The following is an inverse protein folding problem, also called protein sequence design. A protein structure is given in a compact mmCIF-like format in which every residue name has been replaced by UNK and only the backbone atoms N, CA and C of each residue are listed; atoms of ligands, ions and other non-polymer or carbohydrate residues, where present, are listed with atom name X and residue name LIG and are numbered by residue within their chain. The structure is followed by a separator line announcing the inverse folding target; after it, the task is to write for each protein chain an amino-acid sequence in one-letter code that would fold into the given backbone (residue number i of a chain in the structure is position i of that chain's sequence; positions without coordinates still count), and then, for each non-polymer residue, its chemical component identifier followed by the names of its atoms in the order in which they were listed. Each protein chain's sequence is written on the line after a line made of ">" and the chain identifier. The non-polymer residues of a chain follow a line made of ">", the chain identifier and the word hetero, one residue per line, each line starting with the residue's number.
data_IF_370433887614
#
_entry.id   IF_370433887614
#
_cell.length_a   1.000
_cell.length_b   1.000
_cell.length_c   1.000
_cell.angle_alpha   90.00
_cell.angle_beta   90.00
_cell.angle_gamma   90.00
#
_symmetry.space_group_name_H-M   'P 1'
#
loop_
_entity.id
_entity.type
_entity.pdbx_description
1 polymer ?
#
# COMPACT_ATOMS: atom_id res chain seq x y z
N UNK A 1 66.80 -78.02 -58.42
CA UNK A 1 67.45 -77.71 -57.24
C UNK A 1 66.98 -76.94 -56.51
N UNK A 2 67.29 -77.70 -55.19
CA UNK A 2 66.91 -77.50 -53.67
C UNK A 2 65.71 -76.76 -53.59
N UNK A 3 64.29 -77.24 -53.00
CA UNK A 3 63.91 -77.66 -51.67
C UNK A 3 62.69 -78.54 -51.63
N UNK A 4 63.53 -79.89 -50.80
CA UNK A 4 62.65 -80.36 -49.40
C UNK A 4 63.22 -80.26 -48.23
N UNK A 5 61.94 -79.34 -47.65
CA UNK A 5 61.94 -79.34 -46.33
C UNK A 5 60.45 -79.12 -46.12
N UNK A 6 59.46 -79.82 -46.00
CA UNK A 6 58.34 -79.95 -45.38
C UNK A 6 58.24 -79.01 -44.37
N UNK A 7 57.92 -77.74 -44.11
CA UNK A 7 57.57 -76.74 -42.91
C UNK A 7 57.03 -77.19 -42.13
N UNK A 8 57.11 -78.54 -41.34
CA UNK A 8 56.49 -78.61 -39.95
C UNK A 8 56.28 -78.08 -38.80
N UNK A 9 56.36 -76.72 -39.19
CA UNK A 9 56.57 -75.08 -38.31
C UNK A 9 55.44 -74.35 -38.67
N UNK A 10 55.44 -73.63 -37.82
CA UNK A 10 54.13 -72.35 -38.06
C UNK A 10 54.84 -71.58 -39.13
N UNK A 11 54.55 -71.31 -40.18
CA UNK A 11 54.88 -70.64 -41.37
C UNK A 11 54.40 -69.22 -40.95
N UNK A 12 55.75 -68.73 -40.02
CA UNK A 12 55.14 -67.29 -39.45
C UNK A 12 56.00 -66.34 -40.91
N UNK A 13 55.15 -65.67 -41.12
CA UNK A 13 54.84 -64.83 -42.58
C UNK A 13 55.45 -63.44 -41.41
N UNK A 14 56.48 -62.63 -42.22
CA UNK A 14 56.62 -61.52 -41.43
C UNK A 14 55.67 -60.53 -41.84
N UNK A 15 54.99 -59.20 -41.77
CA UNK A 15 54.01 -58.58 -42.15
C UNK A 15 54.39 -57.50 -42.88
N UNK A 16 54.22 -57.67 -43.92
CA UNK A 16 54.90 -57.00 -45.30
C UNK A 16 54.33 -57.72 -46.99
N UNK A 17 54.21 -58.30 -47.08
CA UNK A 17 54.44 -59.05 -48.60
C UNK A 17 53.88 -59.93 -48.78
N UNK A 18 52.63 -60.62 -48.92
CA UNK A 18 51.50 -61.66 -49.42
C UNK A 18 50.38 -60.40 -49.99
N UNK A 19 50.34 -60.77 -51.41
CA UNK A 19 49.47 -60.67 -52.38
C UNK A 19 48.54 -61.31 -52.96
N UNK A 20 47.69 -62.38 -52.56
CA UNK A 20 47.36 -63.21 -52.87
C UNK A 20 45.70 -63.64 -52.13
N UNK A 21 44.52 -64.09 -52.36
CA UNK A 21 43.39 -64.38 -51.76
C UNK A 21 43.45 -65.62 -51.88
N UNK A 22 42.71 -66.07 -50.45
CA UNK A 22 42.43 -67.09 -49.92
C UNK A 22 41.00 -67.63 -49.54
N UNK A 23 40.71 -68.37 -49.79
CA UNK A 23 39.47 -69.17 -50.01
C UNK A 23 38.68 -68.76 -48.66
N UNK A 24 37.46 -68.51 -48.59
CA UNK A 24 37.03 -68.52 -46.86
C UNK A 24 37.06 -69.67 -46.34
N UNK A 25 36.55 -70.67 -46.77
CA UNK A 25 36.43 -72.06 -46.41
C UNK A 25 37.81 -72.57 -45.51
N UNK A 26 39.07 -71.86 -46.10
CA UNK A 26 40.79 -71.59 -45.50
C UNK A 26 41.17 -70.72 -44.79
N UNK A 27 40.20 -70.06 -44.84
CA UNK A 27 40.40 -68.70 -43.53
C UNK A 27 40.77 -68.66 -41.91
N UNK A 28 40.79 -69.80 -41.62
CA UNK A 28 40.49 -70.60 -40.25
C UNK A 28 39.38 -70.01 -39.19
N UNK A 29 38.26 -69.76 -39.76
CA UNK A 29 36.77 -69.59 -39.51
C UNK A 29 35.93 -70.64 -40.00
N UNK A 30 36.41 -71.62 -40.38
CA UNK A 30 35.66 -72.50 -40.63
C UNK A 30 34.15 -72.15 -41.31
N UNK A 31 34.18 -71.13 -41.72
CA UNK A 31 32.82 -70.74 -42.82
C UNK A 31 32.69 -71.04 -44.49
N UNK A 32 32.06 -71.47 -44.52
CA UNK A 32 32.22 -71.84 -45.90
C UNK A 32 31.30 -70.46 -47.13
N UNK A 33 30.80 -69.61 -46.30
CA UNK A 33 30.19 -68.21 -46.90
C UNK A 33 31.10 -67.10 -46.15
N UNK A 34 30.73 -65.95 -47.09
CA UNK A 34 31.70 -64.58 -46.25
C UNK A 34 30.59 -63.97 -45.55
N UNK A 35 29.31 -64.32 -45.19
CA UNK A 35 28.98 -63.91 -44.10
C UNK A 35 29.29 -64.66 -43.00
N UNK A 36 28.99 -65.66 -42.96
CA UNK A 36 29.47 -66.46 -41.68
C UNK A 36 30.87 -66.50 -41.33
N UNK A 37 31.80 -66.36 -42.54
CA UNK A 37 33.29 -65.87 -42.19
C UNK A 37 33.55 -64.73 -41.37
N UNK A 38 32.72 -63.26 -42.01
CA UNK A 38 32.78 -62.77 -41.06
C UNK A 38 32.01 -62.15 -39.48
N UNK A 39 30.91 -63.29 -39.49
CA UNK A 39 30.27 -62.82 -38.18
C UNK A 39 30.80 -63.67 -37.05
N UNK A 40 32.09 -64.66 -37.74
CA UNK A 40 32.75 -65.41 -36.97
C UNK A 40 34.20 -64.80 -36.46
N UNK A 41 34.59 -64.02 -37.68
CA UNK A 41 35.64 -63.05 -37.21
C UNK A 41 34.96 -61.72 -36.14
N UNK A 42 34.10 -61.90 -36.23
CA UNK A 42 33.32 -60.66 -35.48
C UNK A 42 32.97 -59.25 -35.95
N UNK A 43 33.10 -59.33 -37.28
CA UNK A 43 32.72 -58.63 -38.00
C UNK A 43 31.17 -57.73 -38.11
N UNK A 44 30.75 -56.26 -38.13
CA UNK A 44 29.99 -55.48 -38.01
C UNK A 44 29.20 -55.94 -39.14
N UNK A 45 27.93 -56.31 -38.95
CA UNK A 45 26.74 -56.91 -40.05
C UNK A 45 26.43 -55.84 -40.82
N UNK A 46 26.32 -56.01 -42.32
CA UNK A 46 25.75 -54.77 -43.15
C UNK A 46 24.30 -54.04 -42.76
N UNK A 47 23.51 -54.49 -42.08
CA UNK A 47 22.38 -54.04 -42.07
C UNK A 47 22.02 -54.81 -40.65
N UNK A 48 21.03 -53.95 -39.39
CA UNK A 48 20.38 -54.39 -38.35
C UNK A 48 21.25 -54.87 -37.17
N UNK A 49 22.00 -55.07 -36.80
CA UNK A 49 23.15 -55.69 -36.02
C UNK A 49 22.81 -55.11 -34.18
N UNK A 50 23.03 -55.75 -33.36
CA UNK A 50 23.58 -55.29 -31.79
C UNK A 50 24.04 -56.07 -31.73
N UNK A 51 25.20 -54.55 -31.07
CA UNK A 51 26.35 -54.97 -29.93
C UNK A 51 25.99 -55.05 -28.56
N UNK A 52 26.88 -56.61 -28.16
CA UNK A 52 26.82 -56.25 -26.39
C UNK A 52 28.32 -56.07 -26.10
N UNK A 53 28.21 -55.63 -25.10
CA UNK A 53 29.36 -54.90 -24.31
C UNK A 53 29.94 -53.20 -24.83
N UNK A 54 30.67 -53.33 -24.60
CA UNK A 54 31.51 -51.83 -24.30
C UNK A 54 31.92 -51.44 -26.11
N UNK A 55 31.50 -50.38 -26.75
CA UNK A 55 31.66 -49.68 -27.91
C UNK A 55 32.77 -48.45 -28.04
N UNK A 56 33.69 -48.39 -28.30
CA UNK A 56 34.91 -47.31 -28.56
C UNK A 56 34.61 -46.51 -30.01
N UNK A 57 34.72 -45.49 -30.16
CA UNK A 57 34.68 -44.84 -31.00
C UNK A 57 35.82 -43.64 -30.95
N UNK A 58 36.88 -43.58 -32.19
CA UNK A 58 37.96 -42.70 -31.51
C UNK A 58 38.45 -41.34 -32.39
N UNK A 59 36.61 -40.76 -33.03
CA UNK A 59 36.66 -40.07 -33.86
C UNK A 59 34.88 -39.68 -33.62
N UNK A 60 34.43 -39.30 -35.10
CA UNK A 60 32.78 -39.09 -34.94
C UNK A 60 32.16 -40.33 -34.89
N UNK A 61 30.87 -40.41 -34.27
CA UNK A 61 30.20 -40.93 -34.42
C UNK A 61 29.30 -40.53 -35.31
N UNK A 62 28.21 -40.57 -35.93
CA UNK A 62 27.33 -40.00 -36.62
C UNK A 62 26.05 -40.90 -36.98
N UNK A 63 25.08 -40.30 -36.62
CA UNK A 63 23.91 -41.28 -36.44
C UNK A 63 23.12 -40.54 -37.40
N UNK A 64 22.04 -40.89 -38.26
CA UNK A 64 21.17 -40.62 -38.93
C UNK A 64 19.50 -40.91 -38.36
N UNK A 65 19.32 -41.27 -37.18
CA UNK A 65 18.08 -41.74 -36.76
C UNK A 65 18.42 -41.14 -34.50
N UNK A 66 17.46 -41.97 -34.17
CA UNK A 66 17.60 -42.21 -32.56
C UNK A 66 19.00 -42.32 -31.99
N UNK A 67 19.74 -41.85 -31.39
CA UNK A 67 20.72 -42.51 -30.23
C UNK A 67 19.33 -43.56 -28.73
N UNK A 68 19.17 -44.36 -28.61
CA UNK A 68 18.33 -44.91 -27.56
C UNK A 68 18.80 -45.07 -26.51
N UNK A 69 18.73 -44.40 -25.47
CA UNK A 69 20.18 -44.64 -23.65
C UNK A 69 18.66 -45.09 -22.85
N UNK A 70 17.66 -45.91 -23.05
CA UNK A 70 16.79 -46.17 -22.01
C UNK A 70 17.34 -47.30 -21.45
N UNK A 71 16.80 -47.80 -19.83
CA UNK A 71 16.98 -48.68 -19.19
C UNK A 71 18.67 -48.50 -18.47
N UNK A 72 19.39 -47.54 -18.84
CA UNK A 72 20.69 -47.03 -17.90
C UNK A 72 20.54 -47.57 -16.08
N UNK A 73 21.06 -48.18 -15.57
CA UNK A 73 21.42 -48.74 -14.23
C UNK A 73 21.36 -47.09 -13.49
N UNK A 74 20.64 -47.39 -11.90
CA UNK A 74 20.65 -45.94 -11.16
C UNK A 74 21.89 -46.02 -11.08
N UNK A 75 22.97 -44.89 -11.04
CA UNK A 75 23.95 -44.08 -10.54
C UNK A 75 25.03 -44.21 -11.29
N UNK A 76 24.68 -44.65 -12.90
CA UNK A 76 25.67 -44.06 -13.90
C UNK A 76 24.25 -43.51 -14.51
N UNK A 77 26.13 -42.54 -14.97
CA UNK A 77 25.63 -41.63 -16.00
C UNK A 77 25.86 -41.77 -17.70
N UNK A 78 24.59 -41.46 -17.67
CA UNK A 78 23.36 -41.68 -19.01
C UNK A 78 24.99 -40.56 -20.39
N UNK A 79 25.54 -40.25 -19.94
CA UNK A 79 26.44 -39.59 -20.80
C UNK A 79 27.87 -38.81 -19.86
N UNK A 80 29.22 -38.59 -20.55
CA UNK A 80 30.58 -37.67 -19.80
C UNK A 80 30.35 -37.03 -20.65
N UNK A 81 30.80 -35.95 -20.64
CA UNK A 81 32.10 -34.87 -21.69
C UNK A 81 32.90 -34.00 -20.55
N UNK A 82 33.95 -34.30 -20.69
CA UNK A 82 34.73 -33.65 -19.78
C UNK A 82 36.19 -33.54 -21.01
N UNK A 83 36.18 -32.01 -20.96
CA UNK A 83 37.15 -31.89 -22.08
C UNK A 83 38.46 -31.80 -21.68
N UNK A 84 39.25 -32.16 -22.24
CA UNK A 84 40.59 -31.93 -21.81
C UNK A 84 41.46 -30.88 -22.11
N UNK A 85 40.74 -30.00 -22.79
CA UNK A 85 41.03 -28.44 -23.24
C UNK A 85 41.43 -27.49 -22.22
N UNK A 86 42.70 -26.34 -22.79
CA UNK A 86 42.83 -25.19 -21.75
C UNK A 86 42.15 -24.84 -20.61
N UNK A 87 42.69 -24.95 -18.66
CA UNK A 87 41.48 -24.20 -18.11
C UNK A 87 40.63 -23.09 -18.67
N UNK A 88 39.74 -22.71 -18.29
CA UNK A 88 38.94 -21.41 -18.28
C UNK A 88 38.71 -21.39 -19.55
N UNK A 89 38.53 -22.56 -21.09
CA UNK A 89 38.34 -22.75 -22.36
C UNK A 89 36.75 -22.75 -21.75
N UNK A 90 35.93 -22.87 -23.05
CA UNK A 90 34.82 -23.12 -23.20
C UNK A 90 34.19 -24.52 -23.43
N UNK A 91 33.49 -25.14 -23.22
CA UNK A 91 33.15 -26.64 -23.96
C UNK A 91 32.15 -26.43 -23.66
N UNK A 92 31.64 -26.98 -25.39
CA UNK A 92 30.13 -27.00 -26.18
C UNK A 92 29.80 -28.68 -26.12
N UNK A 93 29.17 -28.33 -25.39
CA UNK A 93 28.33 -29.90 -24.71
C UNK A 93 27.22 -30.27 -25.99
N UNK A 94 26.20 -29.73 -26.15
CA UNK A 94 25.07 -29.44 -27.07
C UNK A 94 24.69 -28.19 -27.92
N UNK A 95 24.96 -29.00 -29.53
CA UNK A 95 24.24 -28.16 -30.51
C UNK A 95 22.88 -28.48 -31.07
N UNK A 96 21.87 -27.84 -31.21
CA UNK A 96 20.78 -28.58 -31.65
C UNK A 96 19.53 -26.99 -32.55
N UNK A 97 18.75 -27.48 -32.66
CA UNK A 97 17.97 -26.62 -33.41
C UNK A 97 16.78 -27.35 -33.85
N UNK A 98 15.72 -26.64 -34.19
CA UNK A 98 14.15 -27.54 -34.96
C UNK A 98 14.21 -27.82 -36.16
N UNK A 99 14.97 -27.07 -37.30
CA UNK A 99 14.98 -27.65 -38.58
C UNK A 99 15.88 -27.19 -39.43
N UNK A 100 15.83 -27.51 -40.73
CA UNK A 100 17.00 -27.07 -41.97
C UNK A 100 17.26 -25.93 -42.15
N UNK A 101 16.27 -24.89 -42.17
CA UNK A 101 16.33 -23.51 -42.71
C UNK A 101 17.12 -22.30 -41.62
N UNK A 102 17.30 -21.11 -41.91
CA UNK A 102 17.38 -20.12 -41.33
C UNK A 102 17.07 -19.41 -40.39
N UNK A 103 15.69 -19.97 -40.25
CA UNK A 103 14.33 -19.63 -39.71
C UNK A 103 14.14 -19.82 -37.97
N UNK A 104 15.06 -21.25 -37.58
CA UNK A 104 14.84 -22.01 -36.11
C UNK A 104 16.23 -21.05 -35.98
N UNK A 105 16.00 -21.31 -34.25
CA UNK A 105 16.88 -20.98 -33.99
C UNK A 105 17.87 -21.60 -33.39
N UNK A 106 19.24 -21.70 -33.65
CA UNK A 106 20.26 -22.74 -33.07
C UNK A 106 20.55 -22.11 -31.79
N UNK A 107 20.49 -23.11 -31.08
CA UNK A 107 20.57 -23.44 -29.55
C UNK A 107 21.90 -24.08 -29.18
N UNK A 108 22.97 -23.26 -28.13
CA UNK A 108 24.54 -23.60 -28.31
C UNK A 108 24.34 -24.47 -26.69
N UNK A 109 24.88 -24.88 -26.20
CA UNK A 109 24.46 -25.85 -24.57
C UNK A 109 26.13 -25.86 -24.12
N UNK A 110 26.69 -24.78 -23.14
CA UNK A 110 27.92 -24.39 -23.05
C UNK A 110 28.50 -24.40 -21.56
N UNK A 111 29.40 -24.99 -20.89
CA UNK A 111 30.11 -24.76 -19.51
C UNK A 111 31.43 -23.81 -19.60
N UNK A 112 31.88 -22.78 -19.20
CA UNK A 112 32.93 -22.31 -19.12
C UNK A 112 32.85 -22.15 -17.92
N UNK A 113 34.41 -22.31 -17.18
CA UNK A 113 34.96 -21.89 -15.39
C UNK A 113 33.79 -22.63 -14.84
N UNK A 114 32.78 -21.61 -13.91
CA UNK A 114 31.91 -22.21 -13.01
C UNK A 114 30.58 -21.49 -13.53
N UNK A 115 30.33 -21.25 -14.69
CA UNK A 115 29.24 -21.16 -15.33
C UNK A 115 28.93 -21.91 -16.54
N UNK A 116 27.43 -22.46 -15.98
CA UNK A 116 26.78 -23.31 -17.14
C UNK A 116 25.56 -22.58 -17.56
N UNK A 117 25.55 -22.57 -19.52
CA UNK A 117 24.87 -21.20 -19.83
C UNK A 117 24.10 -22.27 -21.10
N UNK A 118 23.35 -21.71 -21.48
CA UNK A 118 22.31 -21.84 -22.71
C UNK A 118 22.31 -20.33 -23.36
N UNK A 119 22.46 -20.69 -24.72
CA UNK A 119 22.78 -19.17 -25.73
C UNK A 119 22.09 -19.70 -26.90
N UNK A 120 21.83 -18.90 -27.36
CA UNK A 120 21.16 -18.49 -28.98
C UNK A 120 22.36 -18.07 -30.13
N UNK A 121 21.71 -17.90 -31.57
CA UNK A 121 22.38 -17.39 -32.58
C UNK A 121 23.14 -18.23 -33.49
N UNK A 122 24.01 -17.62 -34.55
CA UNK A 122 24.87 -18.34 -35.40
C UNK A 122 25.76 -18.99 -34.65
N UNK A 123 26.57 -18.03 -33.67
CA UNK A 123 26.82 -18.64 -32.64
C UNK A 123 26.47 -18.48 -31.18
N UNK A 124 27.02 -19.14 -30.29
CA UNK A 124 26.75 -19.04 -28.77
C UNK A 124 26.75 -17.39 -28.51
N UNK A 125 26.62 -16.76 -28.70
CA UNK A 125 26.59 -14.95 -28.88
C UNK A 125 25.37 -14.33 -27.98
N UNK A 126 24.11 -15.33 -27.91
CA UNK A 126 23.17 -14.82 -27.20
C UNK A 126 22.65 -15.12 -26.06
N UNK A 127 22.81 -14.89 -24.70
CA UNK A 127 22.32 -15.87 -23.72
C UNK A 127 20.92 -16.02 -22.73
N UNK A 128 20.40 -17.07 -23.07
CA UNK A 128 19.11 -17.47 -22.79
C UNK A 128 19.05 -17.76 -21.12
N UNK A 129 19.71 -18.64 -20.86
CA UNK A 129 20.07 -19.08 -19.16
C UNK A 129 21.44 -19.32 -18.97
N UNK A 130 21.75 -18.85 -17.51
CA UNK A 130 22.60 -19.51 -17.24
C UNK A 130 22.92 -19.38 -15.98
N UNK A 131 23.46 -20.30 -15.27
CA UNK A 131 23.90 -20.92 -13.64
C UNK A 131 24.95 -21.15 -13.64
N UNK A 132 25.51 -20.48 -12.57
CA UNK A 132 26.87 -20.27 -11.89
C UNK A 132 26.58 -21.17 -10.62
N UNK A 133 28.32 -21.74 -10.46
CA UNK A 133 28.30 -22.82 -9.21
C UNK A 133 28.27 -22.11 -7.80
N UNK A 134 28.61 -20.99 -7.84
CA UNK A 134 27.61 -19.72 -7.11
C UNK A 134 26.28 -19.70 -6.71
N UNK A 135 25.31 -20.38 -7.39
CA UNK A 135 23.95 -20.71 -7.22
C UNK A 135 22.97 -19.07 -8.13
N UNK A 136 23.95 -18.21 -8.62
CA UNK A 136 23.17 -17.28 -9.56
C UNK A 136 22.60 -18.10 -10.61
N UNK A 137 21.22 -17.67 -11.00
CA UNK A 137 20.49 -17.75 -11.76
C UNK A 137 20.38 -16.61 -12.80
N UNK A 138 20.99 -16.70 -13.70
CA UNK A 138 20.15 -15.69 -15.09
C UNK A 138 19.64 -15.80 -15.85
N UNK A 139 18.16 -15.78 -16.37
CA UNK A 139 17.53 -15.77 -17.70
C UNK A 139 17.24 -14.78 -18.37
N UNK A 140 17.32 -15.01 -19.73
CA UNK A 140 17.06 -13.94 -20.44
C UNK A 140 16.31 -12.49 -20.02
N UNK A 141 17.30 -11.62 -20.16
CA UNK A 141 16.38 -10.14 -19.85
C UNK A 141 15.65 -9.90 -21.32
N UNK A 142 14.11 -10.16 -20.83
CA UNK A 142 12.86 -10.09 -21.47
C UNK A 142 13.20 -7.94 -22.00
N UNK A 143 13.27 -7.34 -23.26
CA UNK A 143 13.24 -6.08 -23.54
C UNK A 143 12.04 -5.71 -23.98
N UNK A 144 11.67 -4.61 -23.38
CA UNK A 144 10.04 -4.09 -23.47
C UNK A 144 8.89 -4.47 -24.63
N UNK A 145 9.48 -5.40 -25.37
CA UNK A 145 8.44 -5.07 -27.16
C UNK A 145 8.27 -7.09 -26.94
N UNK A 146 8.92 -7.71 -25.88
CA UNK A 146 8.30 -9.13 -26.45
C UNK A 146 7.38 -10.00 -24.84
N UNK A 147 5.72 -9.86 -25.59
CA UNK A 147 4.86 -10.19 -24.49
C UNK A 147 5.06 -11.69 -24.24
N UNK A 148 5.23 -12.39 -23.06
CA UNK A 148 5.02 -13.34 -22.97
C UNK A 148 3.67 -13.84 -21.42
N UNK A 149 3.38 -14.60 -22.22
CA UNK A 149 1.72 -15.44 -21.80
C UNK A 149 1.92 -16.58 -21.14
N UNK A 150 2.70 -16.29 -19.38
CA UNK A 150 2.87 -16.64 -18.11
C UNK A 150 2.02 -16.10 -17.27
N UNK A 151 0.94 -16.52 -16.93
CA UNK A 151 0.13 -16.03 -16.24
C UNK A 151 0.40 -16.36 -14.53
N UNK A 152 0.90 -16.22 -13.77
CA UNK A 152 0.54 -16.74 -12.48
C UNK A 152 -0.58 -17.35 -12.25
N UNK A 153 -0.88 -18.05 -11.03
CA UNK A 153 -2.52 -18.66 -10.55
C UNK A 153 -3.06 -17.45 -10.32
N UNK A 154 -4.42 -16.85 -10.57
CA UNK A 154 -4.82 -15.75 -10.67
C UNK A 154 -4.14 -14.68 -11.57
N UNK A 155 -4.45 -14.82 -13.29
CA UNK A 155 -5.19 -13.78 -14.08
C UNK A 155 -4.11 -12.73 -14.19
N UNK A 156 -2.51 -12.44 -13.63
CA UNK A 156 -1.60 -11.39 -13.93
C UNK A 156 -0.96 -11.79 -14.99
N UNK A 157 -0.66 -11.11 -16.67
CA UNK A 157 0.19 -10.96 -17.35
C UNK A 157 1.40 -10.63 -17.27
N UNK A 158 2.35 -11.15 -16.20
CA UNK A 158 3.53 -10.46 -15.61
C UNK A 158 5.03 -10.66 -16.94
N UNK A 159 5.58 -9.49 -17.02
CA UNK A 159 6.77 -9.34 -17.44
C UNK A 159 7.93 -8.76 -16.43
N UNK A 160 8.56 -10.18 -16.16
CA UNK A 160 9.82 -9.97 -15.20
C UNK A 160 9.89 -11.59 -14.58
N UNK A 161 11.47 -11.42 -14.60
CA UNK A 161 12.56 -12.19 -13.63
C UNK A 161 11.19 -12.30 -11.93
N UNK A 162 11.00 -13.68 -11.57
CA UNK A 162 10.65 -13.68 -10.20
C UNK A 162 11.88 -14.71 -9.13
N UNK A 163 12.06 -13.33 -7.89
CA UNK A 163 12.81 -13.89 -7.26
C UNK A 163 11.97 -14.48 -6.21
N UNK A 164 11.92 -15.80 -5.30
CA UNK A 164 11.63 -16.52 -4.49
C UNK A 164 12.43 -16.84 -3.35
N UNK A 165 12.21 -16.41 -1.74
CA UNK A 165 13.14 -16.75 -0.67
C UNK A 165 11.61 -17.80 -0.20
N UNK A 166 12.66 -18.86 0.76
CA UNK A 166 11.31 -19.38 1.22
C UNK A 166 12.20 -19.82 2.57
N UNK A 167 11.46 -20.36 3.77
CA UNK A 167 11.99 -21.17 5.31
C UNK A 167 11.06 -22.10 5.44
N UNK A 168 11.67 -23.36 5.16
CA UNK A 168 10.84 -24.90 5.25
C UNK A 168 11.43 -25.44 7.23
N UNK A 169 10.30 -25.55 7.65
CA UNK A 169 10.82 -26.57 8.59
C UNK A 169 9.93 -27.82 9.08
N UNK A 170 10.45 -28.72 9.08
CA UNK A 170 9.84 -30.25 8.60
C UNK A 170 8.91 -30.61 7.03
N UNK A 171 9.61 -30.64 6.68
CA UNK A 171 9.12 -30.23 5.09
C UNK A 171 7.82 -29.75 4.92
N UNK A 172 7.38 -28.28 5.85
CA UNK A 172 6.53 -27.35 5.36
C UNK A 172 6.95 -26.06 5.51
N UNK A 173 6.64 -25.11 4.52
CA UNK A 173 6.83 -23.80 4.57
C UNK A 173 6.51 -22.92 5.60
N UNK A 174 7.14 -22.18 6.09
CA UNK A 174 7.04 -21.19 7.60
C UNK A 174 6.88 -20.08 6.91
N UNK A 175 7.68 -19.49 6.17
CA UNK A 175 7.71 -18.53 5.57
C UNK A 175 8.13 -18.73 4.12
N UNK A 176 8.00 -16.87 3.21
CA UNK A 176 8.28 -16.93 2.25
C UNK A 176 8.55 -15.24 1.74
N UNK A 177 9.40 -14.90 0.82
CA UNK A 177 9.39 -13.09 0.47
C UNK A 177 9.63 -13.31 -0.63
N UNK A 178 9.42 -12.60 -1.31
CA UNK A 178 8.71 -12.46 -2.88
C UNK A 178 9.10 -11.23 -3.56
N UNK A 179 9.94 -10.82 -4.52
CA UNK A 179 10.15 -9.63 -5.57
C UNK A 179 9.98 -10.25 -7.02
N UNK A 180 9.01 -9.44 -7.54
CA UNK A 180 8.70 -9.37 -9.44
C UNK A 180 8.37 -8.20 -9.50
N UNK A 181 8.48 -7.77 -10.39
CA UNK A 181 7.87 -6.88 -11.41
C UNK A 181 6.76 -6.97 -12.26
N UNK A 182 5.86 -6.58 -11.49
CA UNK A 182 4.52 -6.63 -12.28
C UNK A 182 4.16 -5.73 -12.99
N UNK A 183 3.66 -6.09 -14.47
CA UNK A 183 3.15 -4.99 -15.54
C UNK A 183 1.39 -5.16 -15.44
N UNK A 184 0.87 -4.78 -14.79
CA UNK A 184 -0.83 -4.72 -15.38
C UNK A 184 -1.21 -3.65 -16.26
N UNK A 185 -1.32 -4.03 -17.32
CA UNK A 185 -2.79 -3.72 -18.00
C UNK A 185 -4.15 -3.55 -17.73
N UNK A 186 -4.52 -1.87 -17.51
CA UNK A 186 -5.84 -2.13 -17.12
C UNK A 186 -6.97 -2.54 -18.41
N UNK A 187 -8.07 -2.78 -18.12
CA UNK A 187 -8.95 -2.93 -19.15
C UNK A 187 -9.28 -1.51 -20.16
N UNK A 188 -8.45 -0.68 -19.33
CA UNK A 188 -8.96 0.83 -20.36
C UNK A 188 -7.27 1.24 -21.34
N UNK A 189 -6.59 -0.49 -21.22
CA UNK A 189 -5.36 0.19 -22.05
C UNK A 189 -4.05 0.79 -21.32
N UNK A 190 -4.23 1.16 -20.28
CA UNK A 190 -3.29 1.63 -19.22
C UNK A 190 -2.54 1.00 -19.07
N UNK A 191 -1.34 1.23 -19.37
CA UNK A 191 0.04 0.16 -18.66
C UNK A 191 0.77 0.64 -17.22
N UNK A 192 0.60 -0.01 -16.33
CA UNK A 192 0.82 0.44 -15.01
C UNK A 192 1.69 -0.78 -14.46
N UNK A 193 3.45 0.01 -14.10
CA UNK A 193 4.46 -1.03 -14.17
C UNK A 193 4.55 -0.70 -12.42
N UNK A 194 5.05 -1.38 -11.81
CA UNK A 194 5.05 -2.17 -9.86
C UNK A 194 5.78 -3.33 -9.75
N UNK A 195 6.78 -2.94 -8.96
CA UNK A 195 7.70 -3.42 -8.23
C UNK A 195 6.66 -4.05 -6.95
N UNK A 196 6.52 -5.32 -6.88
CA UNK A 196 5.96 -5.82 -5.43
C UNK A 196 6.72 -6.62 -5.04
N UNK A 197 7.04 -6.32 -3.60
CA UNK A 197 7.52 -6.89 -2.65
C UNK A 197 6.34 -7.90 -2.13
N UNK A 198 6.58 -9.21 -1.64
CA UNK A 198 5.49 -9.84 -0.62
C UNK A 198 5.87 -10.72 0.61
N UNK A 199 5.96 -10.36 1.68
CA UNK A 199 6.42 -11.20 2.41
C UNK A 199 4.87 -12.10 2.58
N UNK A 200 5.34 -13.61 3.17
CA UNK A 200 4.28 -14.74 3.51
C UNK A 200 4.51 -15.72 4.58
N UNK A 201 3.52 -15.74 5.58
CA UNK A 201 4.15 -16.69 6.21
C UNK A 201 2.96 -17.18 7.47
N UNK A 202 3.09 -18.20 8.42
CA UNK A 202 2.66 -18.40 9.87
C UNK A 202 1.68 -19.52 9.44
N UNK A 203 0.97 -19.88 10.34
CA UNK A 203 -0.44 -20.59 10.24
C UNK A 203 -1.56 -20.05 11.02
N UNK A 204 -2.59 -19.37 10.55
CA UNK A 204 -2.82 -18.99 9.21
C UNK A 204 -1.85 -18.00 8.25
N UNK A 205 -1.59 -18.68 7.19
CA UNK A 205 -0.63 -17.94 6.39
C UNK A 205 -1.07 -16.18 6.18
N UNK A 206 -0.37 -15.22 6.72
CA UNK A 206 -1.00 -14.25 6.06
C UNK A 206 0.39 -13.89 5.70
N UNK A 207 -0.47 -12.99 4.14
CA UNK A 207 0.51 -12.30 3.55
C UNK A 207 0.51 -10.88 3.29
N UNK A 208 1.59 -9.76 3.24
CA UNK A 208 1.69 -8.67 3.20
C UNK A 208 2.81 -8.45 2.38
N UNK A 209 1.97 -7.20 1.73
CA UNK A 209 2.77 -6.74 0.00
C UNK A 209 3.28 -5.45 0.01
N UNK A 210 4.19 -5.07 -0.78
CA UNK A 210 4.60 -3.45 -0.57
C UNK A 210 4.59 -3.16 -2.20
N UNK A 211 3.79 -2.49 -2.58
CA UNK A 211 4.13 -2.03 -4.15
C UNK A 211 4.62 -0.57 -4.39
N UNK A 212 5.43 -0.59 -5.17
CA UNK A 212 5.90 1.06 -5.65
C UNK A 212 5.41 0.49 -7.34
N UNK A 213 4.36 1.75 -7.10
CA UNK A 213 3.91 2.22 -8.74
C UNK A 213 5.15 2.96 -9.37
N UNK A 214 4.85 2.57 -10.85
CA UNK A 214 5.62 3.69 -12.25
C UNK A 214 5.98 4.96 -12.08
N UNK A 215 4.59 5.88 -11.07
CA UNK A 215 4.61 7.34 -10.63
C UNK A 215 5.26 7.27 -9.66
N UNK A 216 5.89 6.18 -8.84
CA UNK A 216 6.36 5.95 -7.41
C UNK A 216 5.23 6.25 -6.51
N UNK A 217 3.94 6.08 -6.45
CA UNK A 217 3.11 5.54 -5.59
C UNK A 217 3.38 4.38 -4.96
N UNK A 218 3.27 4.63 -3.28
CA UNK A 218 3.26 3.89 -2.06
C UNK A 218 2.36 2.81 -1.94
N UNK A 219 2.09 1.65 -2.37
CA UNK A 219 0.76 0.80 -2.50
C UNK A 219 0.77 -0.03 -1.50
N UNK A 220 0.47 -0.16 -0.36
CA UNK A 220 0.24 -0.96 0.50
C UNK A 220 -0.89 -2.15 -0.02
N UNK A 221 -0.94 -3.03 -0.72
CA UNK A 221 -1.95 -3.67 -1.58
C UNK A 221 -2.25 -4.67 0.09
N UNK A 222 -2.92 -5.08 1.44
CA UNK A 222 -2.56 -6.17 2.08
C UNK A 222 -2.03 -6.41 3.27
N UNK A 223 -1.51 -5.43 3.89
CA UNK A 223 -0.55 -5.23 4.91
C UNK A 223 0.09 -3.86 5.49
N UNK A 224 -0.19 -3.04 6.44
CA UNK A 224 0.66 -2.07 7.20
C UNK A 224 1.40 -1.20 6.71
N UNK A 225 1.29 0.09 5.65
CA UNK A 225 2.17 1.27 5.30
C UNK A 225 2.55 1.84 6.30
N UNK A 226 3.52 2.65 6.05
CA UNK A 226 4.31 3.41 6.86
C UNK A 226 5.07 4.56 6.49
N UNK A 227 4.05 5.19 5.20
CA UNK A 227 4.87 6.28 4.39
C UNK A 227 3.15 6.96 4.04
N UNK A 228 2.42 6.57 3.82
CA UNK A 228 1.08 7.29 3.34
C UNK A 228 0.07 7.01 4.04
N UNK A 229 -0.45 5.77 4.90
CA UNK A 229 -1.57 5.84 5.53
C UNK A 229 -1.63 4.42 6.84
N UNK A 230 -0.85 4.68 7.76
CA UNK A 230 -0.82 3.83 9.00
C UNK A 230 -2.39 3.60 9.32
N UNK A 231 -2.37 2.37 9.20
CA UNK A 231 -3.76 1.40 9.47
C UNK A 231 -2.90 0.44 10.42
N UNK A 232 -4.05 0.26 11.64
CA UNK A 232 -3.51 -0.76 12.69
C UNK A 232 -4.72 -0.44 14.05
N UNK A 233 -4.61 -1.62 14.56
CA UNK A 233 -5.34 -1.12 15.64
C UNK A 233 -5.17 -0.02 16.46
N UNK A 234 -5.57 1.27 16.91
CA UNK A 234 -5.10 2.36 17.96
C UNK A 234 -4.43 1.52 19.19
N UNK A 235 -3.41 1.97 19.95
CA UNK A 235 -2.96 2.11 20.85
C UNK A 235 -3.55 2.63 21.98
N UNK A 236 -3.91 2.35 23.38
CA UNK A 236 -4.37 3.34 24.18
C UNK A 236 -3.06 3.77 24.42
N UNK A 237 -3.22 5.40 24.44
CA UNK A 237 -1.59 6.50 24.32
C UNK A 237 -2.30 7.44 24.91
N UNK A 238 -1.71 8.53 25.83
CA UNK A 238 -1.51 9.73 26.03
C UNK A 238 -2.07 10.67 24.95
N UNK A 239 -3.12 11.65 25.12
CA UNK A 239 -3.63 11.98 23.71
C UNK A 239 -3.26 12.67 22.57
N UNK A 240 -1.97 13.21 23.05
CA UNK A 240 -0.95 13.85 21.88
C UNK A 240 -0.60 12.89 21.21
N UNK A 241 0.01 11.54 21.99
CA UNK A 241 0.04 10.07 20.79
C UNK A 241 -0.80 9.53 20.55
N UNK A 242 -1.95 9.59 21.08
CA UNK A 242 -3.30 8.96 19.91
C UNK A 242 -3.55 9.29 18.51
N UNK A 243 -2.92 11.04 18.44
CA UNK A 243 -2.92 12.00 17.08
C UNK A 243 -1.42 10.97 16.51
N UNK A 244 -0.42 10.39 16.82
CA UNK A 244 0.68 9.97 16.00
C UNK A 244 0.62 8.62 14.91
N UNK A 245 1.38 8.98 14.31
CA UNK A 245 1.64 7.75 13.49
C UNK A 245 1.66 6.02 13.91
N UNK A 246 1.36 4.82 14.17
CA UNK A 246 1.82 4.16 14.89
C UNK A 246 0.93 3.70 15.93
N UNK A 247 0.32 5.31 16.84
CA UNK A 247 -0.75 4.98 17.80
C UNK A 247 -2.62 5.19 17.38
N UNK A 248 -2.45 5.99 16.20
CA UNK A 248 -4.26 6.12 15.75
C UNK A 248 -4.30 5.04 14.77
N UNK A 249 -5.58 4.67 14.81
CA UNK A 249 -5.98 3.66 13.92
C UNK A 249 -5.91 3.65 12.46
N UNK A 250 -6.18 5.12 12.04
CA UNK A 250 -5.69 5.76 10.80
C UNK A 250 -4.88 7.05 10.71
N UNK A 251 -3.85 6.87 9.81
CA UNK A 251 -2.90 7.92 10.01
C UNK A 251 -3.05 8.69 9.08
N UNK A 252 -2.68 10.07 8.69
CA UNK A 252 -2.37 10.18 7.49
C UNK A 252 -1.25 11.69 7.76
N UNK A 253 -0.03 11.21 6.96
CA UNK A 253 0.84 12.15 7.19
C UNK A 253 0.06 14.12 7.08
N UNK A 254 1.10 14.42 7.33
CA UNK A 254 0.60 16.03 7.02
C UNK A 254 0.90 16.51 6.18
N UNK A 255 0.52 17.06 5.12
CA UNK A 255 0.18 17.67 3.90
C UNK A 255 0.50 19.59 4.07
N UNK A 256 1.27 19.86 3.34
CA UNK A 256 1.40 21.60 3.37
C UNK A 256 1.05 21.92 2.06
N UNK A 257 -0.15 23.33 2.95
CA UNK A 257 -0.80 23.89 1.62
C UNK A 257 -0.18 25.11 1.43
N UNK A 258 0.93 25.09 0.49
CA UNK A 258 1.71 26.34 0.09
C UNK A 258 0.88 28.13 -0.04
N UNK A 259 -0.66 27.73 -0.23
CA UNK A 259 -0.99 29.47 -0.36
C UNK A 259 -2.35 29.38 0.37
N UNK A 260 -1.91 28.20 1.97
CA UNK A 260 -2.77 28.75 2.85
C UNK A 260 -4.91 28.66 2.76
N UNK A 261 -5.03 28.54 1.78
CA UNK A 261 -6.54 28.27 1.35
C UNK A 261 -7.40 27.20 0.52
N UNK A 262 -6.57 26.07 0.63
CA UNK A 262 -6.54 24.93 -0.32
C UNK A 262 -7.38 24.04 1.12
N UNK A 263 -8.01 22.74 0.06
CA UNK A 263 -8.49 22.13 1.09
C UNK A 263 -7.86 20.63 1.31
N UNK A 264 -7.71 19.47 2.07
CA UNK A 264 -6.74 18.79 2.46
C UNK A 264 -8.37 17.53 2.64
N UNK A 265 -8.53 16.52 2.09
CA UNK A 265 -9.65 15.84 2.43
C UNK A 265 -9.02 14.66 2.71
N UNK A 266 -8.94 14.50 4.14
CA UNK A 266 -8.55 12.98 4.93
C UNK A 266 -9.19 11.90 4.58
N UNK A 267 -10.68 12.20 4.83
CA UNK A 267 -11.41 11.15 4.37
C UNK A 267 -12.71 11.77 3.01
N UNK A 268 -12.84 10.94 2.26
CA UNK A 268 -14.35 11.39 1.51
C UNK A 268 -15.12 10.30 1.33
N UNK A 269 -16.45 10.37 0.95
CA UNK A 269 -17.42 10.05 0.44
C UNK A 269 -18.53 10.22 -0.08
N UNK A 270 -19.39 9.71 -0.92
CA UNK A 270 -20.07 9.90 -1.19
C UNK A 270 -21.74 9.26 -1.35
N UNK A 271 -23.18 9.86 -1.41
CA UNK A 271 -24.20 9.31 -1.51
C UNK A 271 -24.91 9.93 -2.50
N UNK A 272 -25.76 9.07 -3.33
CA UNK A 272 -26.95 9.16 -4.37
C UNK A 272 -28.20 8.22 -4.00
N UNK A 273 -29.12 8.98 -3.95
CA UNK A 273 -30.56 8.29 -3.72
C UNK A 273 -31.16 8.35 -5.27
N UNK A 274 -32.30 7.31 -5.96
CA UNK A 274 -32.82 6.72 -6.48
C UNK A 274 -33.32 8.05 -6.99
N UNK A 275 -33.74 9.10 -6.60
CA UNK A 275 -34.46 10.60 -6.90
C UNK A 275 -32.95 11.27 -7.68
N UNK A 276 -31.47 10.86 -7.81
CA UNK A 276 -30.92 11.95 -8.74
C UNK A 276 -30.00 12.71 -7.68
N UNK A 277 -30.38 12.92 -6.37
CA UNK A 277 -29.55 13.64 -5.79
C UNK A 277 -28.17 13.20 -5.29
N UNK A 278 -26.96 13.86 -5.58
CA UNK A 278 -25.91 13.37 -5.30
C UNK A 278 -25.81 14.45 -4.01
N UNK A 279 -24.84 13.57 -3.37
CA UNK A 279 -23.73 14.57 -1.64
C UNK A 279 -22.62 13.36 -1.93
N UNK A 280 -21.57 14.37 -1.77
CA UNK A 280 -20.21 13.74 -1.69
C UNK A 280 -19.80 14.61 -0.38
N UNK A 281 -19.82 14.32 0.78
CA UNK A 281 -18.84 14.78 1.80
C UNK A 281 -17.70 14.27 1.98
N UNK A 282 -16.97 15.41 2.50
CA UNK A 282 -15.21 15.39 2.93
C UNK A 282 -15.08 15.20 4.39
N UNK A 283 -14.69 14.40 4.65
CA UNK A 283 -13.74 15.10 6.03
C UNK A 283 -12.47 15.29 6.14
N UNK A 284 -11.92 16.89 6.31
CA UNK A 284 -10.46 17.19 6.09
C UNK A 284 -10.21 18.39 6.64
N UNK A 285 -9.19 19.31 6.61
CA UNK A 285 -8.62 20.47 6.81
C UNK A 285 -8.93 21.26 5.32
N UNK A 286 -9.26 22.59 6.18
CA UNK A 286 -8.95 23.93 5.10
C UNK A 286 -8.78 24.70 5.82
N UNK A 287 -7.52 25.59 4.63
CA UNK A 287 -7.03 26.93 5.39
C UNK A 287 -7.81 27.58 5.42
N UNK A 288 -7.29 28.99 6.01
CA UNK A 288 -7.75 30.33 6.52
C UNK A 288 -6.83 31.39 6.38
N UNK A 289 -5.94 31.28 4.78
CA UNK A 289 -5.21 32.51 5.00
C UNK A 289 -3.89 31.99 6.26
N UNK A 290 -2.59 32.26 5.15
CA UNK A 290 -1.28 32.61 5.84
C UNK A 290 -1.05 32.33 7.07
N UNK A 291 -1.83 33.32 7.63
CA UNK A 291 -2.03 33.65 9.25
C UNK A 291 -3.14 33.11 10.32
N UNK A 292 -3.40 32.45 10.10
CA UNK A 292 -5.09 32.02 11.03
C UNK A 292 -4.50 30.10 10.63
N UNK A 293 -4.92 29.66 11.57
CA UNK A 293 -5.37 28.45 11.73
C UNK A 293 -5.93 27.98 10.72
N UNK A 294 -5.74 26.77 10.08
CA UNK A 294 -6.77 26.35 9.67
C UNK A 294 -8.21 25.53 10.43
N UNK A 295 -9.37 25.32 9.42
CA UNK A 295 -10.26 24.43 10.09
C UNK A 295 -9.99 23.27 9.67
N UNK A 296 -11.37 22.54 10.83
CA UNK A 296 -11.35 21.29 10.56
C UNK A 296 -12.74 21.16 9.67
N UNK A 297 -12.49 20.76 8.68
CA UNK A 297 -14.24 20.53 8.15
C UNK A 297 -14.86 19.36 7.68
N UNK A 298 -16.54 19.39 7.72
CA UNK A 298 -17.07 18.69 7.29
C UNK A 298 -17.97 19.25 5.95
N UNK A 299 -17.37 18.71 4.52
CA UNK A 299 -17.81 19.52 3.46
C UNK A 299 -18.67 18.78 2.66
N UNK A 300 -19.82 19.22 2.51
CA UNK A 300 -20.75 18.54 1.28
C UNK A 300 -20.91 18.98 0.04
N UNK A 301 -20.61 18.54 -1.03
CA UNK A 301 -21.47 18.94 -2.31
C UNK A 301 -22.65 18.41 -3.03
N UNK A 302 -23.53 18.96 -2.74
CA UNK A 302 -24.81 18.76 -3.85
C UNK A 302 -24.31 18.35 -5.13
N UNK A 303 -24.88 17.35 -6.12
CA UNK A 303 -24.77 17.23 -7.37
C UNK A 303 -23.46 17.95 -7.76
N UNK A 304 -22.49 17.55 -7.20
CA UNK A 304 -20.78 17.70 -7.33
C UNK A 304 -20.28 19.44 -7.25
N UNK A 305 -21.50 19.83 -6.48
CA UNK A 305 -21.21 21.25 -6.26
C UNK A 305 -22.53 22.27 -6.76
N UNK A 306 -23.09 21.63 -7.74
CA UNK A 306 -23.81 22.04 -8.37
C UNK A 306 -24.73 22.79 -8.20
N UNK A 307 -26.09 22.13 -7.54
CA UNK A 307 -27.33 22.30 -6.42
C UNK A 307 -26.73 22.68 -5.25
N UNK A 308 -25.67 23.27 -4.61
CA UNK A 308 -25.03 23.40 -3.41
C UNK A 308 -23.80 23.02 -2.61
N UNK A 309 -23.17 23.52 -2.11
CA UNK A 309 -22.51 23.24 -1.09
C UNK A 309 -22.36 23.18 0.47
N UNK A 310 -22.25 22.69 1.50
CA UNK A 310 -22.32 22.83 2.86
C UNK A 310 -20.84 22.79 3.35
N UNK A 311 -21.03 23.47 4.15
CA UNK A 311 -19.46 23.26 4.89
C UNK A 311 -19.88 23.64 6.59
N UNK A 312 -19.01 22.59 7.42
CA UNK A 312 -19.26 22.55 8.94
C UNK A 312 -17.67 22.55 9.19
N UNK A 313 -17.08 24.01 9.69
CA UNK A 313 -16.54 24.28 10.40
C UNK A 313 -16.23 24.04 12.01
N UNK A 314 -15.21 23.15 12.31
CA UNK A 314 -15.14 23.82 14.01
C UNK A 314 -13.44 24.18 13.86
N UNK A 315 -13.90 25.33 14.37
CA UNK A 315 -13.16 26.46 14.28
C UNK A 315 -12.12 26.35 15.29
N UNK A 316 -10.82 26.20 15.88
CA UNK A 316 -9.59 25.95 16.74
C UNK A 316 -9.45 27.10 17.55
N UNK A 317 -9.36 28.03 16.73
CA UNK A 317 -8.75 29.76 17.11
C UNK A 317 -10.32 30.44 18.14
N UNK A 318 -11.32 29.91 17.53
CA UNK A 318 -12.48 30.70 18.68
C UNK A 318 -13.42 29.36 19.12
N UNK A 319 -13.00 28.39 19.02
CA UNK A 319 -14.09 27.01 19.37
C UNK A 319 -15.58 27.10 18.81
N UNK A 320 -15.63 27.88 18.06
CA UNK A 320 -16.85 27.79 17.35
C UNK A 320 -17.37 26.74 16.34
N UNK A 321 -18.55 25.89 16.25
CA UNK A 321 -18.94 25.47 15.16
C UNK A 321 -19.48 26.67 14.55
N UNK A 322 -19.29 26.29 13.02
CA UNK A 322 -20.31 27.37 12.05
C UNK A 322 -20.62 26.50 11.20
N UNK A 323 -21.54 26.56 10.32
CA UNK A 323 -21.91 26.02 9.13
C UNK A 323 -22.23 27.32 8.44
N UNK A 324 -22.20 27.33 6.69
CA UNK A 324 -22.34 28.11 5.67
C UNK A 324 -22.42 27.31 4.59
N UNK A 325 -23.08 27.89 3.87
CA UNK A 325 -23.26 27.29 2.47
C UNK A 325 -23.01 28.29 1.80
N UNK A 326 -22.88 27.53 0.12
CA UNK A 326 -22.71 28.21 -1.31
C UNK A 326 -23.20 27.56 -2.10
N UNK A 327 -23.64 28.13 -3.19
CA UNK A 327 -24.96 27.75 -4.52
C UNK A 327 -25.94 27.61 -4.39
N UNK A 328 -27.18 26.76 -3.93
CA UNK A 328 -28.24 26.62 -4.32
C UNK A 328 -28.67 25.98 -2.70
N UNK A 329 -27.54 26.41 -1.66
CA UNK A 329 -28.36 25.79 -0.45
C UNK A 329 -28.16 27.15 0.40
N UNK A 330 -29.24 27.74 1.71
CA UNK A 330 -29.53 28.89 1.82
C UNK A 330 -28.76 28.51 3.75
N UNK A 331 -28.22 29.67 4.32
CA UNK A 331 -28.08 29.46 5.57
C UNK A 331 -26.88 29.60 6.69
N UNK A 332 -26.21 30.68 6.98
CA UNK A 332 -25.12 30.48 7.93
C UNK A 332 -25.67 30.27 9.08
N UNK A 333 -24.88 29.43 9.89
CA UNK A 333 -24.92 29.66 11.15
C UNK A 333 -23.89 29.50 12.16
N UNK A 334 -23.87 30.20 13.33
CA UNK A 334 -22.86 29.87 14.42
C UNK A 334 -23.59 28.98 15.70
N UNK A 335 -23.62 27.90 15.64
CA UNK A 335 -24.39 27.20 16.91
C UNK A 335 -24.09 27.74 17.82
N UNK A 336 -24.79 28.16 18.53
CA UNK A 336 -25.47 28.92 19.82
C UNK A 336 -26.02 27.60 20.85
N UNK A 337 -25.68 26.77 22.13
CA UNK A 337 -26.12 26.07 22.70
C UNK A 337 -27.24 26.51 23.78
N UNK A 338 -28.31 26.19 22.42
CA UNK A 338 -29.77 26.49 23.59
C UNK A 338 -30.01 25.89 24.68
N UNK A 339 -30.36 26.61 25.60
CA UNK A 339 -30.84 25.29 26.77
C UNK A 339 -31.85 25.34 26.68
N UNK A 340 -32.34 24.05 26.95
CA UNK A 340 -33.60 23.43 27.32
C UNK A 340 -34.45 23.82 28.47
N UNK A 341 -36.05 24.30 28.27
CA UNK A 341 -36.65 24.74 28.94
C UNK A 341 -37.67 24.28 29.09
N UNK A 342 -38.39 22.62 29.22
CA UNK A 342 -39.38 22.82 29.14
C UNK A 342 -39.83 22.26 30.73
N UNK A 343 -41.37 22.68 30.70
CA UNK A 343 -41.73 22.71 31.81
C UNK A 343 -42.23 20.86 32.77
N UNK A 344 -42.35 19.94 31.79
CA UNK A 344 -42.11 18.72 32.24
C UNK A 344 -40.58 17.88 32.90
N UNK A 345 -39.90 19.06 32.69
CA UNK A 345 -38.41 18.84 32.99
C UNK A 345 -38.06 19.81 34.38
N UNK A 346 -39.04 20.25 34.74
CA UNK A 346 -39.40 21.09 35.68
C UNK A 346 -40.35 20.81 36.85
N UNK A 347 -39.49 21.21 38.18
CA UNK A 347 -40.61 21.16 39.11
C UNK A 347 -40.94 21.84 40.25
N UNK A 348 -41.46 22.28 40.98
CA UNK A 348 -41.94 23.36 41.74
C UNK A 348 -42.06 24.89 41.22
N UNK A 349 -42.57 24.78 39.99
CA UNK A 349 -42.48 26.37 38.90
C UNK A 349 -43.36 27.15 39.88
N UNK A 350 -42.77 27.97 39.97
CA UNK A 350 -43.61 29.70 40.63
C UNK A 350 -43.61 30.56 40.16
N UNK A 351 -45.08 31.16 39.71
CA UNK A 351 -44.72 32.59 38.54
C UNK A 351 -44.00 34.04 39.72
N UNK A 352 -43.69 35.06 39.34
CA UNK A 352 -43.25 35.81 40.41
C UNK A 352 -42.79 37.35 39.01
N UNK A 353 -43.01 38.50 40.15
CA UNK A 353 -42.59 39.77 39.27
C UNK A 353 -41.60 40.24 38.09
N UNK A 354 -40.76 39.50 38.46
CA UNK A 354 -39.13 39.28 38.67
C UNK A 354 -37.87 40.54 39.27
N UNK A 355 -38.85 40.89 40.90
CA UNK A 355 -38.15 41.69 41.48
C UNK A 355 -36.81 40.72 42.24
N UNK A 356 -36.34 39.61 42.19
CA UNK A 356 -35.29 39.34 42.32
C UNK A 356 -34.38 39.94 41.46
N UNK A 357 -34.66 39.35 39.95
CA UNK A 357 -33.47 39.49 38.61
C UNK A 357 -33.13 40.88 38.82
N UNK A 358 -34.84 42.13 39.22
CA UNK A 358 -34.42 43.05 38.93
C UNK A 358 -32.94 44.11 40.15
N UNK A 359 -32.74 42.73 41.16
CA UNK A 359 -32.02 43.57 42.46
C UNK A 359 -30.97 42.64 41.63
N UNK A 360 -30.73 41.85 41.01
CA UNK A 360 -29.53 41.42 40.42
C UNK A 360 -28.85 42.16 39.30
N UNK A 361 -29.76 42.38 38.54
CA UNK A 361 -29.23 43.41 37.33
C UNK A 361 -28.69 44.62 37.85
N UNK A 362 -29.53 45.03 38.73
CA UNK A 362 -28.77 46.25 39.94
C UNK A 362 -27.33 46.14 40.24
N UNK A 363 -26.66 45.12 40.59
CA UNK A 363 -25.57 44.93 41.15
C UNK A 363 -24.52 44.53 40.00
N UNK A 364 -24.93 44.68 39.05
CA UNK A 364 -23.97 44.41 37.39
C UNK A 364 -23.02 45.75 37.51
N UNK A 365 -21.67 45.14 37.55
CA UNK A 365 -20.83 46.07 37.42
C UNK A 365 -20.01 46.35 35.57
N UNK A 366 -20.55 47.40 35.32
CA UNK A 366 -20.22 47.43 34.19
C UNK A 366 -18.52 48.17 33.94
N UNK A 367 -17.91 47.54 32.93
CA UNK A 367 -16.43 47.66 32.60
C UNK A 367 -16.14 47.90 31.26
N UNK A 368 -14.78 48.14 30.88
CA UNK A 368 -14.09 48.09 29.84
C UNK A 368 -13.41 47.22 29.78
N UNK A 369 -12.24 46.53 29.08
CA UNK A 369 -11.40 45.87 29.04
C UNK A 369 -10.71 45.54 27.83
N UNK A 370 -9.13 45.02 27.95
CA UNK A 370 -9.07 44.44 26.59
C UNK A 370 -8.69 43.05 26.88
N UNK A 371 -8.64 42.19 26.03
CA UNK A 371 -7.93 40.70 26.39
C UNK A 371 -6.64 40.55 25.90
N UNK A 372 -5.79 40.23 27.37
CA UNK A 372 -4.32 40.20 26.86
C UNK A 372 -3.89 39.44 25.58
N UNK A 373 -4.72 38.57 24.84
CA UNK A 373 -3.80 38.15 23.71
C UNK A 373 -4.34 38.85 22.42
N UNK A 374 -5.14 39.97 22.45
CA UNK A 374 -5.89 40.84 21.35
C UNK A 374 -4.94 41.55 20.87
N UNK A 375 -4.04 41.29 19.34
CA UNK A 375 -3.10 41.63 19.07
C UNK A 375 -3.02 43.19 18.09
N UNK A 376 -4.61 43.79 18.46
CA UNK A 376 -5.42 44.88 17.49
C UNK A 376 -5.51 45.85 19.06
N UNK A 377 -5.32 45.25 20.38
CA UNK A 377 -5.87 46.32 21.57
C UNK A 377 -7.23 46.52 21.48
N UNK A 378 -8.11 46.07 21.40
CA UNK A 378 -9.76 46.35 21.16
C UNK A 378 -9.89 46.47 22.41
N UNK A 379 -10.60 47.50 22.64
CA UNK A 379 -11.81 47.94 23.60
C UNK A 379 -13.00 46.94 23.67
N UNK A 380 -13.24 46.39 24.57
CA UNK A 380 -14.47 45.27 24.90
C UNK A 380 -15.47 46.23 26.42
N UNK A 381 -16.90 46.02 26.15
CA UNK A 381 -17.80 46.54 27.29
C UNK A 381 -18.76 45.03 27.61
N UNK A 382 -18.11 44.84 29.02
CA UNK A 382 -19.19 43.99 29.61
C UNK A 382 -18.83 44.00 30.91
N UNK A 383 -19.15 42.74 31.91
CA UNK A 383 -18.69 42.39 32.99
C UNK A 383 -17.81 41.51 33.52
N UNK A 384 -17.13 41.06 34.51
CA UNK A 384 -16.67 40.30 35.13
C UNK A 384 -17.55 39.17 35.72
N UNK A 385 -16.46 38.11 35.73
CA UNK A 385 -17.08 36.89 35.65
C UNK A 385 -17.33 36.71 37.30
N UNK A 386 -15.80 36.89 37.70
CA UNK A 386 -15.45 36.53 39.52
C UNK A 386 -16.68 37.61 40.34
N UNK A 387 -16.62 38.87 39.34
CA UNK A 387 -17.97 39.86 40.63
C UNK A 387 -19.25 38.93 40.20
N UNK A 388 -19.29 38.60 39.43
CA UNK A 388 -21.17 38.12 39.02
C UNK A 388 -21.11 36.74 40.07
N UNK A 389 -20.15 36.11 40.07
CA UNK A 389 -20.15 34.94 41.02
C UNK A 389 -20.23 34.99 42.24
N UNK A 390 -19.40 36.51 43.08
CA UNK A 390 -19.37 36.55 44.24
C UNK A 390 -20.61 37.30 44.74
N UNK A 391 -20.77 38.63 43.97
CA UNK A 391 -21.67 38.86 44.27
C UNK A 391 -23.34 39.17 44.16
N UNK A 392 -23.49 38.52 43.28
CA UNK A 392 -24.59 38.09 42.17
C UNK A 392 -25.21 37.11 42.23
N UNK A 393 -25.03 35.96 41.63
CA UNK A 393 -25.69 34.73 41.34
C UNK A 393 -24.77 33.81 40.70
N UNK A 394 -24.64 32.84 41.15
CA UNK A 394 -23.65 31.80 40.54
C UNK A 394 -24.08 30.82 39.38
N UNK A 395 -25.51 31.30 38.87
CA UNK A 395 -25.75 30.82 38.08
C UNK A 395 -25.27 31.52 36.63
N UNK A 396 -24.88 32.85 36.78
CA UNK A 396 -24.52 33.91 36.01
C UNK A 396 -23.02 33.14 35.10
N UNK A 397 -22.04 32.26 36.12
CA UNK A 397 -21.10 32.09 35.44
C UNK A 397 -21.31 30.73 35.11
N UNK A 398 -20.46 30.14 33.95
CA UNK A 398 -20.35 28.32 34.03
C UNK A 398 -18.54 28.14 34.09
N UNK A 399 -18.49 27.53 34.61
CA UNK A 399 -17.01 26.67 34.79
C UNK A 399 -16.74 26.50 33.56
N UNK A 400 -15.64 26.84 32.93
CA UNK A 400 -15.12 26.64 31.80
C UNK A 400 -13.40 25.59 31.83
N UNK A 401 -13.61 24.70 31.75
CA UNK A 401 -12.66 24.21 32.58
C UNK A 401 -11.28 24.14 31.64
N UNK A 402 -10.02 23.98 32.62
CA UNK A 402 -9.25 24.65 31.60
C UNK A 402 -8.76 23.81 30.32
N UNK A 403 -7.74 24.39 29.09
CA UNK A 403 -7.90 23.50 28.54
C UNK A 403 -6.83 22.77 28.73
N UNK A 404 -6.52 21.32 28.46
CA UNK A 404 -5.59 20.11 28.83
C UNK A 404 -4.35 21.08 28.58
N UNK A 405 -3.85 21.38 28.98
CA UNK A 405 -1.91 21.23 29.03
C UNK A 405 -1.21 20.19 29.30
N UNK A 406 0.00 20.05 28.45
CA UNK A 406 0.77 19.11 28.29
C UNK A 406 2.28 19.12 29.11
N UNK A 407 3.21 18.57 30.21
CA UNK A 407 4.19 18.80 30.53
C UNK A 407 4.97 18.17 29.01
N UNK A 408 6.19 18.40 28.94
CA UNK A 408 7.30 17.92 28.56
C UNK A 408 7.35 16.84 28.40
N UNK A 409 7.06 16.15 28.86
CA UNK A 409 6.53 14.45 29.54
C UNK A 409 5.74 13.82 28.20
N UNK A 410 4.32 14.69 28.33
CA UNK A 410 3.38 14.69 27.22
C UNK A 410 1.92 14.01 27.96
N UNK A 411 1.99 14.14 29.50
CA UNK A 411 1.42 14.11 30.61
C UNK A 411 0.27 15.20 30.93
N UNK A 412 -1.00 14.68 31.04
CA UNK A 412 -1.95 16.28 30.93
C UNK A 412 -1.30 16.90 32.29
N UNK A 413 -0.93 17.97 32.42
CA UNK A 413 -1.65 19.23 33.53
C UNK A 413 -2.48 20.04 33.42
N UNK A 414 -3.35 19.81 34.15
CA UNK A 414 -4.54 20.86 34.04
C UNK A 414 -4.35 22.14 34.76
N UNK A 415 -4.44 23.17 33.87
CA UNK A 415 -4.90 24.79 34.46
C UNK A 415 -5.86 24.62 35.72
N UNK A 416 -5.65 25.85 35.91
CA UNK A 416 -6.74 26.26 36.76
C UNK A 416 -8.09 26.87 35.66
N UNK A 417 -9.49 26.23 36.53
CA UNK A 417 -10.34 26.50 35.43
C UNK A 417 -10.46 27.83 35.41
N UNK A 418 -11.20 28.21 34.29
CA UNK A 418 -11.17 29.57 33.60
C UNK A 418 -12.80 29.77 34.06
N UNK A 419 -13.47 31.13 34.07
CA UNK A 419 -14.82 31.51 34.39
C UNK A 419 -15.27 31.92 33.01
N UNK A 420 -16.50 31.51 32.69
CA UNK A 420 -17.60 32.34 31.28
C UNK A 420 -18.57 32.64 32.03
N UNK A 421 -18.97 33.66 31.66
CA UNK A 421 -20.38 34.13 32.04
C UNK A 421 -21.85 33.30 30.73
N UNK A 422 -22.48 33.08 31.57
CA UNK A 422 -23.71 32.66 31.43
C UNK A 422 -24.46 33.54 30.85
N UNK A 423 -24.72 34.09 29.27
CA UNK A 423 -25.47 35.31 28.66
C UNK A 423 -26.98 34.66 28.52
N UNK A 424 -27.24 33.37 28.91
CA UNK A 424 -28.46 33.01 28.73
C UNK A 424 -29.23 33.54 30.07
N UNK A 425 -28.65 33.49 31.50
CA UNK A 425 -29.40 33.53 32.68
C UNK A 425 -29.17 35.13 33.07
N UNK A 426 -28.21 35.78 32.47
CA UNK A 426 -28.32 37.32 32.13
C UNK A 426 -29.08 37.68 31.34
N UNK A 427 -29.60 36.98 30.22
CA UNK A 427 -30.20 37.79 29.17
C UNK A 427 -32.24 37.70 30.06
N UNK A 428 -32.33 36.52 30.58
CA UNK A 428 -33.42 36.12 31.27
C UNK A 428 -33.81 37.27 32.46
N UNK A 429 -32.90 37.05 32.94
CA UNK A 429 -32.96 37.87 34.73
C UNK A 429 -32.95 39.80 34.10
N UNK A 430 -32.13 40.31 33.00
CA UNK A 430 -32.10 41.55 32.15
C UNK A 430 -34.17 41.45 31.39
N UNK A 431 -34.38 40.55 31.19
CA UNK A 431 -35.77 40.53 30.70
C UNK A 431 -36.98 40.92 32.10
N UNK A 432 -36.86 39.93 33.32
CA UNK A 432 -37.34 40.00 34.02
C UNK A 432 -37.25 41.58 34.79
N UNK A 433 -36.13 41.45 34.85
CA UNK A 433 -36.21 43.06 35.19
C UNK A 433 -36.55 44.32 34.64
N UNK A 434 -36.65 43.94 33.40
CA UNK A 434 -37.25 44.99 32.33
C UNK A 434 -38.87 44.47 32.46
N UNK A 435 -39.27 43.75 32.95
CA UNK A 435 -41.08 43.53 33.19
C UNK A 435 -41.39 44.23 34.34
N UNK A 436 -40.39 43.24 35.82
CA UNK A 436 -40.38 44.57 37.03
C UNK A 436 -40.22 46.06 37.09
N UNK A 437 -39.77 46.41 35.76
CA UNK A 437 -39.48 48.04 35.51
C UNK A 437 -40.70 48.38 35.38
N UNK A 438 -41.37 47.79 34.34
CA UNK A 438 -42.43 48.54 33.39
C UNK A 438 -43.56 48.22 34.55
N UNK A 439 -43.56 47.47 35.19
CA UNK A 439 -45.21 47.17 36.09
C UNK A 439 -44.55 48.82 37.33
N UNK A 440 -43.78 48.90 37.96
CA UNK A 440 -42.81 50.36 38.46
C UNK A 440 -43.54 51.77 37.58
N UNK A 441 -43.21 51.68 36.33
CA UNK A 441 -43.09 52.67 35.62
C UNK A 441 -44.63 53.27 35.49
N UNK A 442 -45.51 52.06 34.86
CA UNK A 442 -47.09 52.20 35.14
C UNK A 442 -47.11 52.56 36.64
N UNK A 443 -47.15 51.70 37.77
CA UNK A 443 -47.40 52.61 38.79
C UNK A 443 -47.24 53.99 39.22
N UNK A 444 -46.08 54.21 38.51
CA UNK A 444 -45.60 55.79 38.68
C UNK A 444 -46.44 56.28 38.17
N UNK A 445 -47.12 56.25 36.49
CA UNK A 445 -47.53 56.69 36.00
C UNK A 445 -48.94 57.41 36.46
N UNK A 446 -49.50 56.27 37.02
CA UNK A 446 -50.80 56.46 37.64
C UNK A 446 -50.91 57.27 38.45
N UNK A 447 -49.74 57.18 39.58
CA UNK A 447 -49.45 57.99 40.90
C UNK A 447 -49.41 59.56 40.13
N UNK A 448 -48.65 59.92 39.29
CA UNK A 448 -48.25 61.30 38.22
C UNK A 448 -50.49 61.83 38.05
N UNK A 449 -50.85 60.59 37.55
CA UNK A 449 -52.38 61.42 36.80
C UNK A 449 -53.17 61.64 38.29
N UNK A 450 -53.02 60.86 39.21
CA UNK A 450 -53.75 61.32 40.36
C UNK A 450 -53.11 62.60 41.51
N UNK A 451 -52.04 62.64 41.24
CA UNK A 451 -51.32 63.86 42.13
C UNK A 451 -51.45 65.18 40.78
N UNK A 452 -52.03 65.01 39.58
CA UNK A 452 -52.61 65.65 38.55
C UNK A 452 -53.55 66.56 38.47
N UNK A 453 -54.80 65.36 39.02
CA UNK A 453 -55.81 65.42 39.36
C UNK A 453 -56.15 65.92 40.57
N UNK A 454 -55.14 65.85 42.09
CA UNK A 454 -55.24 66.76 42.83
C UNK A 454 -55.03 68.23 43.16
N UNK A 455 -53.94 68.12 41.87
CA UNK A 455 -53.21 69.62 41.60
C UNK A 455 -54.36 70.65 40.85
N UNK A 456 -55.01 70.15 40.26
CA UNK A 456 -56.06 70.96 38.92
C UNK A 456 -57.44 71.07 40.17
N UNK A 457 -57.70 70.15 41.09
CA UNK A 457 -58.80 70.51 42.06
C UNK A 457 -58.10 71.63 42.75
N UNK A 458 -57.25 71.71 43.20
CA UNK A 458 -56.47 73.10 44.07
C UNK A 458 -56.76 74.13 43.42
N UNK A 459 -56.17 74.43 42.33
CA UNK A 459 -55.92 75.27 41.33
C UNK A 459 -57.37 76.10 40.90
N UNK A 460 -58.35 75.51 40.63
CA UNK A 460 -59.84 75.68 41.42
C UNK A 460 -60.32 76.48 42.21
#
# INVERSE_FOLDING_TARGET
>A
MINGIPLTGDITLSQGDFSGTIPVSQGGTGATTAAAGLAALGGFALAGGTITGASTFNSTLTVKNTINQDSVAQSTYGHTSMSTGTAGGKSYLRKFKGGSGSTDATFHETVQGTLYRIATGTTDTTDVLKLSNTGELTTRVIEADEVLAATPPNNFAGAGGLLRSTISVAGAELSAAYMFSVYEKSSSGVETRKARIVASGGSPSIQSYFDIGQDGSLLATNGTFRSLLSIGSPIPAPWWESAQSGKSGIYQNMTTDPVGVSAIGALSWAYRHNGGYELRSMWGNVGNGMTNWGNTSLTQFGDSGNAGTRYWYFTPASGDLTCTAGGGWSGSYTFQKAATSDATLKHDIEYNDGKASYENIKKLKPCTFKYNFDPMERERRGIIAQDALRDIDSEYVKLVPAAPEYDDEGNRCDKDDTLALDNNVIMMDTALALNHSIAKIEAMENEIAELRAMIAAINK
#
